data_IF_791594178656
#
_entry.id   IF_791594178656
#
_cell.length_a   1.000
_cell.length_b   1.000
_cell.length_c   1.000
_cell.angle_alpha   90.00
_cell.angle_beta   90.00
_cell.angle_gamma   90.00
#
_symmetry.space_group_name_H-M   'P 1'
#
loop_
_entity.id
_entity.type
_entity.pdbx_description
1 polymer ?
#
# COMPACT_ATOMS: atom_id res chain seq x y z
N UNK A 1 -0.80 45.21 -18.55
CA UNK A 1 -1.95 44.91 -18.35
C UNK A 1 -1.35 43.21 -18.17
N UNK A 2 -0.64 42.70 -16.64
CA UNK A 2 -0.85 42.41 -15.73
C UNK A 2 -2.38 41.75 -15.85
N UNK A 3 -2.20 39.95 -16.16
CA UNK A 3 -3.26 39.10 -15.22
C UNK A 3 -2.51 38.14 -14.82
N UNK A 4 -1.96 38.72 -13.72
CA UNK A 4 -2.44 37.55 -12.44
C UNK A 4 -4.01 37.23 -12.53
N UNK A 5 -4.16 35.84 -12.79
CA UNK A 5 -5.23 35.22 -11.62
C UNK A 5 -5.31 33.71 -11.90
N UNK A 6 -4.80 32.71 -10.81
CA UNK A 6 -5.79 31.49 -10.44
C UNK A 6 -5.22 30.39 -11.37
N UNK A 7 -4.16 29.73 -11.10
CA UNK A 7 -4.81 27.79 -11.11
C UNK A 7 -4.54 27.22 -10.01
N UNK A 8 -5.83 27.32 -9.09
CA UNK A 8 -5.83 26.55 -7.34
C UNK A 8 -5.91 25.31 -8.48
N UNK A 9 -6.17 24.43 -9.49
CA UNK A 9 -6.54 22.91 -9.85
C UNK A 9 -5.23 21.94 -9.55
N UNK A 10 -4.21 22.72 -9.75
CA UNK A 10 -2.88 21.16 -9.02
C UNK A 10 -2.88 20.97 -7.68
N UNK A 11 -3.29 21.38 -6.55
CA UNK A 11 -2.84 21.17 -5.20
C UNK A 11 -4.10 20.34 -5.25
N UNK A 12 -5.36 20.14 -5.56
CA UNK A 12 -6.14 18.91 -5.34
C UNK A 12 -6.37 18.12 -6.15
N UNK A 13 -5.79 17.69 -6.98
CA UNK A 13 -6.40 16.44 -7.84
C UNK A 13 -5.23 14.99 -7.80
N UNK A 14 -3.96 15.32 -7.39
CA UNK A 14 -3.01 14.54 -6.70
C UNK A 14 -2.46 14.28 -5.31
N UNK A 15 -3.95 13.85 -4.35
CA UNK A 15 -3.87 13.92 -3.36
C UNK A 15 -3.61 15.16 -2.01
N UNK A 16 -4.28 15.07 -1.04
CA UNK A 16 -3.19 15.78 0.16
C UNK A 16 -2.04 15.01 0.21
N UNK A 17 -0.88 15.46 0.10
CA UNK A 17 0.42 15.01 0.99
C UNK A 17 0.30 15.95 2.14
N UNK A 18 -0.76 15.31 3.62
CA UNK A 18 0.31 16.06 4.53
C UNK A 18 1.42 14.94 4.83
N UNK A 19 1.96 15.83 4.62
CA UNK A 19 4.13 15.59 5.41
C UNK A 19 3.65 15.78 6.48
N UNK A 20 4.10 15.33 7.61
CA UNK A 20 4.38 15.70 8.60
C UNK A 20 5.86 16.08 8.99
N UNK A 21 5.90 17.06 9.35
CA UNK A 21 6.88 18.13 9.20
C UNK A 21 8.29 16.87 9.45
N UNK A 22 9.05 16.48 8.71
CA UNK A 22 10.29 15.88 8.77
C UNK A 22 11.92 16.48 9.29
N UNK A 23 12.26 16.37 10.73
CA UNK A 23 13.42 16.72 10.53
C UNK A 23 14.43 15.91 9.32
N UNK A 24 15.19 16.26 9.22
CA UNK A 24 16.65 15.31 8.11
C UNK A 24 17.14 14.46 9.03
N UNK A 25 17.22 13.24 8.69
CA UNK A 25 17.83 12.32 9.12
C UNK A 25 19.69 12.24 8.31
N UNK A 26 20.61 12.68 8.53
CA UNK A 26 21.42 12.48 7.87
C UNK A 26 22.13 11.13 8.22
N UNK A 27 23.58 11.07 7.16
CA UNK A 27 24.30 9.70 7.31
C UNK A 27 24.19 8.63 7.98
N UNK A 28 23.44 7.80 7.58
CA UNK A 28 23.41 6.21 8.34
C UNK A 28 24.83 5.29 8.02
N UNK A 29 26.25 5.87 6.93
CA UNK A 29 26.65 5.08 6.57
C UNK A 29 28.21 4.73 7.94
N UNK A 30 28.77 5.92 8.36
CA UNK A 30 29.17 6.20 9.88
C UNK A 30 28.68 5.03 10.99
N UNK A 31 27.61 4.73 11.06
CA UNK A 31 27.24 3.91 12.30
C UNK A 31 27.34 2.90 12.01
N UNK A 32 27.14 2.36 10.69
CA UNK A 32 27.19 0.97 10.48
C UNK A 32 28.83 0.57 10.65
N UNK A 33 29.64 0.87 10.58
CA UNK A 33 31.12 0.72 11.05
C UNK A 33 31.48 0.38 12.43
N UNK A 34 30.93 1.59 13.15
CA UNK A 34 30.51 1.17 14.75
C UNK A 34 30.39 0.28 15.49
N UNK A 35 29.15 0.08 14.73
CA UNK A 35 28.17 -1.36 15.54
C UNK A 35 28.70 -2.88 14.75
N UNK A 36 29.33 -2.67 13.63
CA UNK A 36 30.56 -4.13 13.35
C UNK A 36 31.29 -4.61 14.52
N UNK A 37 31.71 -3.50 15.37
CA UNK A 37 33.14 -3.33 15.97
C UNK A 37 32.24 -3.93 17.76
N UNK A 38 31.12 -4.11 17.65
CA UNK A 38 30.41 -4.74 19.22
C UNK A 38 29.51 -5.56 18.99
N UNK A 39 29.86 -6.24 18.91
CA UNK A 39 28.65 -7.77 18.71
C UNK A 39 29.22 -8.38 21.07
N UNK A 40 28.21 -8.58 21.47
CA UNK A 40 28.44 -9.89 22.48
C UNK A 40 27.83 -10.87 21.80
N UNK A 41 28.02 -11.82 22.81
CA UNK A 41 27.95 -13.39 22.23
C UNK A 41 26.02 -13.40 22.26
N UNK A 42 25.73 -14.83 21.50
CA UNK A 42 24.25 -14.55 21.82
C UNK A 42 23.68 -15.26 23.04
N UNK A 43 22.43 -14.97 23.23
CA UNK A 43 21.76 -14.78 24.68
C UNK A 43 21.07 -16.60 24.68
N UNK A 44 20.59 -17.56 25.60
CA UNK A 44 20.67 -18.94 26.07
C UNK A 44 19.57 -18.65 25.80
N UNK A 45 19.38 -19.59 25.16
CA UNK A 45 17.80 -19.84 24.16
C UNK A 45 16.60 -20.54 25.50
N UNK A 46 15.42 -19.67 25.85
CA UNK A 46 14.74 -19.63 26.42
C UNK A 46 13.61 -20.98 26.10
N UNK A 47 13.54 -21.60 27.08
CA UNK A 47 12.09 -23.31 26.71
C UNK A 47 11.53 -23.34 25.66
N UNK A 48 11.73 -24.25 25.30
CA UNK A 48 11.02 -25.02 23.55
C UNK A 48 9.71 -25.16 24.20
N UNK A 49 8.49 -24.65 23.59
CA UNK A 49 6.79 -24.77 23.05
C UNK A 49 7.20 -25.99 22.33
N UNK A 50 6.00 -27.02 22.03
CA UNK A 50 5.97 -28.50 21.46
C UNK A 50 5.82 -27.88 20.21
N UNK A 51 5.91 -28.54 18.86
CA UNK A 51 5.67 -28.13 17.49
C UNK A 51 4.37 -28.07 17.06
N UNK A 52 4.27 -26.79 16.52
CA UNK A 52 3.44 -26.59 15.42
C UNK A 52 1.71 -26.11 15.58
N UNK A 53 1.48 -24.92 16.23
CA UNK A 53 0.79 -24.04 15.86
C UNK A 53 1.49 -23.07 15.45
N UNK A 54 0.48 -22.56 13.64
CA UNK A 54 0.59 -21.48 13.17
C UNK A 54 0.55 -20.18 14.03
N UNK A 55 1.50 -19.32 13.87
CA UNK A 55 2.23 -18.55 14.50
C UNK A 55 1.02 -17.13 14.67
N UNK A 56 0.47 -17.24 15.65
CA UNK A 56 -0.69 -16.04 15.55
C UNK A 56 -0.34 -14.56 15.29
N UNK A 57 -1.21 -13.91 14.66
CA UNK A 57 -0.74 -12.59 14.40
C UNK A 57 -1.00 -11.83 15.62
N UNK A 58 -2.35 -12.27 16.51
CA UNK A 58 -2.91 -11.05 17.53
C UNK A 58 -1.63 -10.98 18.93
N UNK A 59 -1.26 -11.67 19.37
CA UNK A 59 -0.31 -11.97 19.89
C UNK A 59 0.98 -11.17 19.94
N UNK A 60 1.83 -10.80 18.90
CA UNK A 60 2.87 -9.88 18.37
C UNK A 60 2.30 -8.74 18.07
N UNK A 61 1.15 -8.17 17.92
CA UNK A 61 0.76 -6.92 18.08
C UNK A 61 0.06 -6.58 19.40
N UNK A 62 -0.15 -7.72 20.05
CA UNK A 62 -0.39 -7.07 21.47
C UNK A 62 0.81 -6.78 22.38
N UNK A 63 1.88 -7.50 21.85
CA UNK A 63 3.47 -7.20 22.48
C UNK A 63 3.37 -5.77 21.82
N UNK A 64 3.28 -5.33 20.99
CA UNK A 64 3.64 -4.02 20.57
C UNK A 64 2.70 -2.66 21.06
N UNK A 65 1.40 -3.40 20.90
CA UNK A 65 0.40 -2.18 21.96
C UNK A 65 0.36 -2.15 22.97
N UNK A 66 0.67 -3.25 23.77
CA UNK A 66 1.34 -2.83 25.63
C UNK A 66 2.40 -1.94 25.68
N UNK A 67 3.64 -1.85 25.17
CA UNK A 67 4.62 -1.65 25.05
C UNK A 67 4.35 0.34 24.48
N UNK A 68 3.65 0.47 23.77
CA UNK A 68 2.71 1.78 23.09
C UNK A 68 2.01 2.11 24.88
N UNK A 69 1.05 1.17 25.06
CA UNK A 69 0.44 1.94 26.23
C UNK A 69 1.03 2.63 27.21
N UNK A 70 2.30 1.38 27.80
CA UNK A 70 2.88 1.77 29.05
C UNK A 70 3.55 2.83 28.71
N UNK A 71 4.63 2.73 27.73
CA UNK A 71 5.00 4.24 27.23
C UNK A 71 4.10 5.30 27.46
N UNK A 72 3.44 5.37 26.66
CA UNK A 72 1.90 6.61 26.48
C UNK A 72 1.36 6.79 28.42
N UNK A 73 1.15 5.78 29.12
CA UNK A 73 1.37 6.48 30.27
C UNK A 73 1.91 6.70 30.98
N UNK A 74 3.44 6.53 31.08
CA UNK A 74 4.61 6.72 31.63
C UNK A 74 5.05 5.84 32.55
N UNK A 75 4.50 4.57 32.65
CA UNK A 75 5.00 2.99 33.20
C UNK A 75 6.34 2.48 33.12
N UNK A 76 6.85 3.17 32.41
CA UNK A 76 8.39 2.75 31.87
C UNK A 76 9.35 2.16 32.76
N UNK A 77 9.22 3.13 34.08
CA UNK A 77 10.15 2.89 35.22
C UNK A 77 9.63 1.27 36.41
N UNK A 78 8.01 0.91 35.52
CA UNK A 78 7.62 -0.52 36.87
C UNK A 78 8.27 -1.50 35.58
N UNK A 79 8.04 -1.69 34.43
CA UNK A 79 8.57 -3.05 34.25
C UNK A 79 9.50 -2.50 32.85
N UNK A 80 10.86 -3.61 32.98
CA UNK A 80 11.34 -3.76 31.80
C UNK A 80 10.99 -4.43 30.46
N UNK A 81 10.84 -3.33 29.66
CA UNK A 81 10.09 -3.51 28.54
C UNK A 81 11.31 -3.59 27.31
N UNK A 82 10.81 -4.79 26.26
CA UNK A 82 12.20 -4.79 25.13
C UNK A 82 12.01 -3.91 24.52
N UNK A 83 12.70 -3.60 23.37
CA UNK A 83 13.02 -2.49 22.47
C UNK A 83 12.22 -2.46 21.58
N UNK A 84 11.36 -1.73 21.29
CA UNK A 84 10.31 -1.81 20.31
C UNK A 84 11.26 -2.07 18.88
N UNK A 85 12.16 -2.10 18.30
CA UNK A 85 12.84 -2.04 17.49
C UNK A 85 13.14 -3.73 17.44
N UNK A 86 13.43 -4.28 17.96
CA UNK A 86 13.62 -5.96 18.47
C UNK A 86 11.27 -6.66 18.55
N UNK A 87 10.67 -5.84 18.82
CA UNK A 87 9.33 -6.33 18.80
C UNK A 87 8.59 -6.02 17.29
N UNK A 88 9.06 -5.49 16.31
CA UNK A 88 9.05 -4.84 15.67
C UNK A 88 9.82 -5.98 14.49
N UNK A 89 10.97 -6.30 14.14
CA UNK A 89 11.87 -7.34 13.99
C UNK A 89 11.13 -8.38 13.86
N UNK A 90 10.81 -8.93 15.09
CA UNK A 90 9.84 -9.61 15.56
C UNK A 90 8.90 -10.20 14.52
N UNK A 91 7.97 -9.40 14.79
CA UNK A 91 6.82 -9.09 13.90
C UNK A 91 6.77 -9.38 12.70
N UNK A 92 8.22 -8.59 11.88
CA UNK A 92 8.50 -8.72 10.23
C UNK A 92 8.95 -10.13 9.88
N UNK A 93 9.65 -10.42 10.99
CA UNK A 93 10.53 -12.02 10.56
C UNK A 93 9.23 -13.03 10.16
N UNK A 94 8.29 -13.00 10.94
CA UNK A 94 7.29 -13.73 11.06
C UNK A 94 6.12 -13.39 10.17
N UNK A 95 5.60 -12.45 9.37
CA UNK A 95 4.77 -11.70 8.87
C UNK A 95 5.08 -10.67 8.14
N UNK A 96 6.51 -10.51 7.67
CA UNK A 96 7.05 -9.37 6.59
C UNK A 96 6.41 -10.06 4.97
N UNK A 97 6.29 -11.53 5.10
CA UNK A 97 5.99 -11.84 3.51
C UNK A 97 4.49 -12.02 3.63
N UNK A 98 3.72 -10.91 4.11
CA UNK A 98 2.21 -10.96 4.13
C UNK A 98 1.71 -9.72 3.93
N UNK A 99 1.04 -9.47 2.97
CA UNK A 99 0.51 -8.22 2.49
C UNK A 99 0.36 -7.25 3.64
N UNK A 100 -0.30 -7.83 4.45
CA UNK A 100 -1.11 -7.12 6.01
C UNK A 100 0.44 -6.08 6.50
N UNK A 101 1.73 -6.69 6.23
CA UNK A 101 2.96 -6.17 7.38
C UNK A 101 2.98 -5.03 7.25
N UNK A 102 2.87 -4.54 6.62
CA UNK A 102 2.97 -2.46 5.87
C UNK A 102 1.71 -2.08 7.01
N UNK A 103 0.59 -2.07 7.15
CA UNK A 103 -0.64 -1.92 7.44
C UNK A 103 -0.81 -1.88 9.01
N UNK A 104 -0.17 -3.24 9.25
CA UNK A 104 -0.02 -3.71 10.53
C UNK A 104 1.09 -2.80 11.71
N UNK A 105 1.98 -2.66 11.10
CA UNK A 105 3.55 -1.38 11.38
C UNK A 105 3.32 -0.02 11.42
N UNK A 106 2.57 -0.04 10.15
CA UNK A 106 2.41 1.48 9.80
C UNK A 106 1.95 2.30 11.26
N UNK A 107 0.47 1.90 11.79
CA UNK A 107 0.24 2.46 12.85
C UNK A 107 0.84 2.60 14.47
N UNK A 108 2.54 1.83 14.48
CA UNK A 108 3.23 2.05 15.58
C UNK A 108 4.47 3.15 15.48
N UNK A 109 4.57 3.44 13.74
CA UNK A 109 5.63 4.46 13.69
C UNK A 109 5.35 5.48 14.02
N UNK A 110 4.37 6.01 14.30
CA UNK A 110 4.17 7.65 15.09
C UNK A 110 4.34 7.51 16.41
N UNK A 111 4.29 6.51 17.19
CA UNK A 111 4.20 6.19 18.20
C UNK A 111 6.06 5.68 19.11
N UNK A 112 6.30 5.28 18.32
CA UNK A 112 8.37 4.67 18.51
C UNK A 112 9.03 6.16 18.00
N UNK A 113 10.28 6.26 18.67
CA UNK A 113 11.34 6.91 18.60
C UNK A 113 12.10 7.04 17.24
N UNK A 114 12.26 7.23 16.52
CA UNK A 114 13.19 8.25 15.51
C UNK A 114 14.03 6.75 15.37
N UNK A 115 15.04 6.84 16.55
CA UNK A 115 16.19 6.08 16.99
C UNK A 115 15.78 4.85 16.38
N UNK A 116 14.81 3.95 17.16
CA UNK A 116 14.29 2.92 17.41
C UNK A 116 13.88 2.02 16.38
N UNK A 117 13.05 3.05 15.09
CA UNK A 117 12.94 3.25 13.50
C UNK A 117 13.95 2.71 13.16
N UNK A 118 14.92 3.19 13.29
CA UNK A 118 15.87 3.19 12.34
C UNK A 118 16.45 2.36 12.70
N UNK A 119 16.93 2.15 13.81
CA UNK A 119 17.70 0.64 14.37
C UNK A 119 16.47 -0.86 13.86
N UNK A 120 15.23 -0.59 13.83
CA UNK A 120 14.70 -1.71 13.07
C UNK A 120 14.70 -1.85 11.69
N UNK A 121 14.90 -0.41 10.79
CA UNK A 121 15.04 -0.70 9.10
C UNK A 121 16.52 -1.12 9.23
N UNK A 122 17.33 -0.50 9.90
CA UNK A 122 19.10 -1.41 9.56
C UNK A 122 18.69 -2.99 9.75
N UNK A 123 18.65 -3.34 10.91
CA UNK A 123 18.35 -4.57 11.05
C UNK A 123 16.86 -5.60 10.37
N UNK A 124 16.02 -5.28 9.81
CA UNK A 124 15.79 -5.41 8.92
C UNK A 124 15.77 -5.71 7.73
N UNK A 125 16.68 -4.92 7.24
CA UNK A 125 17.31 -4.86 6.27
C UNK A 125 18.65 -5.37 5.63
N UNK A 126 19.53 -6.06 6.97
CA UNK A 126 20.30 -6.70 7.03
C UNK A 126 19.41 -8.15 6.84
N UNK A 127 18.65 -8.45 7.53
CA UNK A 127 17.70 -9.64 7.54
C UNK A 127 17.12 -10.33 6.12
N UNK A 128 16.56 -8.96 5.27
CA UNK A 128 16.28 -9.45 3.53
C UNK A 128 17.93 -9.62 2.98
N UNK A 129 18.66 -9.22 3.36
CA UNK A 129 20.14 -9.06 2.97
C UNK A 129 21.14 -10.64 3.21
N UNK A 130 20.14 -11.57 4.00
CA UNK A 130 20.92 -12.31 4.25
C UNK A 130 20.34 -13.52 3.09
N UNK A 131 19.04 -13.59 2.59
CA UNK A 131 18.15 -14.01 2.10
C UNK A 131 18.14 -13.73 0.72
N UNK A 132 18.84 -13.59 -0.35
CA UNK A 132 19.05 -12.23 -1.26
C UNK A 132 17.88 -13.58 -2.60
N UNK A 133 16.59 -12.87 -3.20
CA UNK A 133 15.95 -13.39 -3.86
C UNK A 133 17.14 -14.11 -5.06
N UNK A 134 16.77 -15.56 -5.94
CA UNK A 134 16.76 -15.71 -6.91
C UNK A 134 15.85 -16.13 -8.25
N UNK A 135 15.81 -14.99 -9.02
CA UNK A 135 14.83 -15.15 -9.82
C UNK A 135 15.09 -16.14 -10.77
N UNK A 136 16.27 -16.90 -11.28
CA UNK A 136 16.26 -17.90 -12.10
C UNK A 136 16.26 -18.89 -11.39
N UNK A 137 15.18 -19.83 -11.00
CA UNK A 137 14.90 -20.80 -9.59
C UNK A 137 14.35 -21.67 -10.69
N UNK A 138 14.19 -23.27 -9.86
CA UNK A 138 13.14 -24.21 -9.87
C UNK A 138 11.99 -24.10 -9.51
N UNK A 139 10.93 -24.87 -9.81
CA UNK A 139 9.67 -24.72 -9.17
C UNK A 139 9.37 -24.87 -7.83
N UNK A 140 10.54 -25.42 -7.06
CA UNK A 140 10.49 -25.51 -5.45
C UNK A 140 10.89 -24.46 -4.92
N UNK A 141 11.94 -23.71 -5.43
CA UNK A 141 12.33 -22.37 -4.68
C UNK A 141 11.29 -21.49 -5.46
N UNK A 142 10.66 -20.81 -5.94
CA UNK A 142 9.80 -20.26 -6.42
C UNK A 142 9.02 -19.45 -5.24
N UNK A 143 8.04 -20.58 -4.65
CA UNK A 143 7.16 -20.35 -3.47
C UNK A 143 8.36 -19.29 -1.88
N UNK A 144 9.44 -19.63 -2.02
CA UNK A 144 10.45 -19.47 -1.44
C UNK A 144 10.85 -17.91 -1.67
N UNK A 145 10.88 -17.86 -2.95
CA UNK A 145 11.69 -16.33 -3.95
C UNK A 145 10.13 -15.46 -3.56
N UNK A 146 9.15 -16.04 -4.30
CA UNK A 146 8.05 -14.91 -3.94
C UNK A 146 7.78 -14.47 -2.51
N UNK A 147 8.03 -15.15 -1.26
CA UNK A 147 7.95 -14.78 0.30
C UNK A 147 8.69 -14.04 0.16
N UNK A 148 9.93 -14.07 -0.34
CA UNK A 148 11.40 -12.85 0.25
C UNK A 148 10.95 -11.83 -0.73
N UNK A 149 10.49 -12.10 -1.84
CA UNK A 149 9.79 -10.88 -2.79
C UNK A 149 9.29 -10.10 -1.95
N UNK A 150 8.01 -10.41 -1.45
CA UNK A 150 6.72 -9.83 -0.62
C UNK A 150 7.39 -9.25 0.24
N UNK A 151 8.10 -9.65 1.34
CA UNK A 151 9.43 -9.10 2.33
C UNK A 151 10.02 -7.93 2.02
N UNK A 152 10.71 -8.05 0.94
CA UNK A 152 11.57 -7.22 0.17
C UNK A 152 10.00 -5.61 -0.30
N UNK A 153 9.10 -5.73 -0.34
CA UNK A 153 8.18 -5.21 -0.97
C UNK A 153 7.77 -4.63 0.37
N UNK A 154 7.29 -5.44 1.61
CA UNK A 154 6.28 -4.85 3.22
C UNK A 154 8.00 -3.91 3.05
N UNK A 155 9.17 -4.45 3.18
CA UNK A 155 10.01 -3.20 3.49
C UNK A 155 10.03 -1.92 2.95
N UNK A 156 9.89 -1.54 1.23
CA UNK A 156 9.81 -0.44 0.68
C UNK A 156 8.79 0.12 1.15
N UNK A 157 7.79 -0.26 1.53
CA UNK A 157 6.55 0.24 2.11
C UNK A 157 6.83 1.07 3.12
N UNK A 158 7.36 0.51 4.13
CA UNK A 158 7.81 0.89 5.80
C UNK A 158 8.83 2.41 5.06
N UNK A 159 9.69 2.23 3.99
CA UNK A 159 10.56 2.94 4.01
C UNK A 159 9.93 4.12 3.31
N UNK A 160 9.32 3.78 2.29
CA UNK A 160 8.45 5.38 1.76
C UNK A 160 7.30 5.57 2.90
N UNK A 161 6.68 4.72 3.33
CA UNK A 161 6.16 5.62 4.60
C UNK A 161 6.92 6.52 5.93
N UNK A 162 8.20 6.22 6.13
CA UNK A 162 8.61 6.70 6.86
C UNK A 162 9.88 8.18 6.16
N UNK A 163 9.66 8.29 4.62
CA UNK A 163 9.74 9.64 4.41
C UNK A 163 11.05 9.41 3.38
N UNK A 164 11.57 8.09 3.77
CA UNK A 164 13.12 8.43 3.03
C UNK A 164 13.55 7.83 1.84
N UNK A 165 12.47 7.58 1.02
CA UNK A 165 12.54 7.86 -0.87
C UNK A 165 12.31 9.52 -0.83
N UNK A 166 11.20 10.14 -0.07
CA UNK A 166 11.01 11.60 -0.43
C UNK A 166 12.06 11.99 -0.32
N UNK A 167 12.95 12.02 0.58
CA UNK A 167 14.03 12.47 1.24
C UNK A 167 15.51 12.34 -0.02
N UNK A 168 15.20 11.71 -0.60
CA UNK A 168 16.15 11.45 -1.71
C UNK A 168 16.35 12.31 -3.22
N UNK A 169 18.01 12.78 -3.33
CA UNK A 169 17.96 13.11 -4.27
C UNK A 169 17.11 12.90 -5.77
N UNK A 170 17.60 13.61 -7.04
CA UNK A 170 16.47 13.24 -7.76
C UNK A 170 17.01 12.04 -8.46
N UNK A 171 18.47 12.12 -8.50
CA UNK A 171 19.49 11.14 -9.18
C UNK A 171 19.12 9.95 -8.24
N UNK A 172 19.16 10.00 -6.83
CA UNK A 172 18.79 8.57 -6.45
C UNK A 172 17.70 8.30 -6.77
N UNK A 173 16.16 8.93 -6.70
CA UNK A 173 14.78 8.76 -7.17
C UNK A 173 14.98 8.24 -8.36
N UNK A 174 15.75 8.26 -9.41
CA UNK A 174 15.98 7.91 -10.57
C UNK A 174 16.79 6.23 -10.38
N UNK A 175 17.77 6.26 -9.55
CA UNK A 175 18.02 5.03 -9.59
C UNK A 175 16.95 3.90 -8.35
N UNK A 176 16.61 4.32 -7.79
CA UNK A 176 15.40 3.95 -7.34
C UNK A 176 14.32 3.30 -8.10
N UNK A 177 13.95 4.02 -9.08
CA UNK A 177 12.98 3.79 -9.92
C UNK A 177 13.38 2.69 -11.31
N UNK A 178 14.97 3.03 -11.42
CA UNK A 178 15.26 1.54 -12.17
C UNK A 178 15.64 0.15 -11.59
N UNK A 179 16.20 0.69 -10.24
CA UNK A 179 16.00 -0.89 -9.41
C UNK A 179 14.17 -1.06 -9.14
N UNK A 180 13.25 -0.66 -9.09
CA UNK A 180 12.05 -1.35 -9.61
C UNK A 180 11.26 -1.79 -10.11
N UNK A 181 11.87 -1.00 -11.78
CA UNK A 181 11.79 -1.53 -12.90
C UNK A 181 12.40 -2.91 -13.07
N UNK A 182 13.75 -2.89 -12.88
CA UNK A 182 14.42 -4.54 -12.42
C UNK A 182 13.35 -5.48 -11.96
N UNK A 183 13.46 -4.96 -10.80
CA UNK A 183 13.12 -6.00 -9.77
C UNK A 183 11.07 -6.56 -10.60
N UNK A 184 10.68 -5.47 -10.85
CA UNK A 184 9.63 -5.88 -11.59
C UNK A 184 9.73 -6.85 -12.52
N UNK A 185 10.49 -6.91 -13.45
CA UNK A 185 11.04 -7.49 -14.87
C UNK A 185 11.25 -9.12 -14.30
N UNK A 186 12.30 -8.95 -13.26
CA UNK A 186 12.57 -10.14 -12.58
C UNK A 186 11.60 -10.92 -12.04
N UNK A 187 10.83 -9.61 -11.04
CA UNK A 187 9.56 -10.55 -10.53
C UNK A 187 8.33 -11.41 -11.31
N UNK A 188 8.21 -10.76 -12.65
CA UNK A 188 7.36 -11.10 -13.98
C UNK A 188 7.66 -12.85 -13.48
N UNK A 189 8.93 -13.39 -14.08
CA UNK A 189 9.47 -14.55 -14.09
C UNK A 189 8.81 -15.32 -12.95
N UNK A 190 8.55 -14.81 -11.71
CA UNK A 190 7.96 -15.68 -10.42
C UNK A 190 6.59 -15.76 -10.40
N UNK A 191 5.76 -14.72 -11.20
CA UNK A 191 4.32 -15.17 -11.38
C UNK A 191 3.75 -15.91 -12.30
N UNK A 192 4.67 -16.93 -12.62
CA UNK A 192 4.71 -17.86 -13.59
C UNK A 192 3.49 -19.38 -12.53
N UNK A 193 2.06 -19.29 -13.14
CA UNK A 193 1.26 -20.57 -12.44
C UNK A 193 0.56 -19.04 -11.52
N UNK A 194 0.66 -18.04 -11.14
CA UNK A 194 -0.89 -17.53 -10.72
C UNK A 194 -1.80 -16.82 -11.38
N UNK A 195 -3.00 -17.10 -10.89
CA UNK A 195 -4.11 -17.07 -11.35
C UNK A 195 -4.52 -15.67 -11.90
N UNK A 196 -4.79 -15.42 -13.49
CA UNK A 196 -5.36 -14.45 -14.29
C UNK A 196 -5.83 -13.55 -13.07
N UNK A 197 -7.02 -13.31 -12.12
CA UNK A 197 -7.84 -12.99 -11.50
C UNK A 197 -6.54 -12.60 -9.98
N UNK A 198 -5.41 -12.95 -9.90
CA UNK A 198 -5.08 -12.52 -8.82
C UNK A 198 -3.87 -11.86 -9.13
N UNK A 199 -3.36 -10.49 -7.97
CA UNK A 199 -2.38 -9.60 -8.79
C UNK A 199 -0.72 -10.35 -8.31
N UNK A 200 0.06 -9.43 -8.97
CA UNK A 200 0.98 -10.39 -9.17
C UNK A 200 2.36 -9.70 -8.01
N UNK A 201 2.68 -10.76 -7.51
CA UNK A 201 3.57 -10.82 -6.81
C UNK A 201 4.70 -9.57 -6.57
N UNK A 202 5.09 -9.35 -8.11
CA UNK A 202 5.94 -7.61 -8.02
C UNK A 202 5.32 -6.50 -8.71
N UNK A 203 3.68 -6.46 -9.21
CA UNK A 203 2.66 -5.22 -9.23
C UNK A 203 3.47 -3.53 -8.36
N UNK A 204 3.50 -3.83 -6.80
CA UNK A 204 3.74 -3.20 -6.28
C UNK A 204 5.04 -2.26 -6.60
N UNK A 205 6.00 -3.03 -6.96
CA UNK A 205 7.27 -2.12 -7.63
C UNK A 205 6.94 -0.99 -9.05
N UNK A 206 5.50 -1.50 -9.90
CA UNK A 206 5.16 -0.63 -10.47
C UNK A 206 4.68 0.87 -10.00
N UNK A 207 3.88 0.50 -8.96
CA UNK A 207 3.21 1.46 -8.16
C UNK A 207 4.01 1.99 -7.69
N UNK A 208 5.34 1.51 -6.69
CA UNK A 208 6.18 2.95 -6.20
C UNK A 208 7.25 3.24 -7.16
N UNK A 209 7.62 2.60 -8.34
CA UNK A 209 8.12 3.20 -9.44
C UNK A 209 7.35 4.92 -10.17
N UNK A 210 6.22 4.49 -10.28
CA UNK A 210 5.23 5.41 -10.36
C UNK A 210 4.83 6.39 -9.79
N UNK A 211 4.89 6.53 -8.51
CA UNK A 211 4.46 7.29 -7.38
C UNK A 211 6.29 8.46 -7.25
N UNK A 212 7.62 7.46 -7.65
CA UNK A 212 8.78 8.09 -7.43
C UNK A 212 8.47 8.74 -8.96
N UNK A 213 8.05 8.52 -10.00
CA UNK A 213 8.32 9.34 -11.48
C UNK A 213 7.50 10.65 -11.15
N UNK A 214 6.44 10.31 -10.97
CA UNK A 214 5.28 11.76 -10.41
C UNK A 214 5.88 12.72 -9.68
N UNK A 215 6.66 12.08 -8.78
CA UNK A 215 7.33 12.89 -7.43
C UNK A 215 8.46 14.12 -8.85
N UNK A 216 9.09 13.23 -9.48
CA UNK A 216 10.08 13.32 -10.46
C UNK A 216 9.56 14.84 -11.12
N UNK A 217 8.59 14.17 -11.45
CA UNK A 217 7.48 15.37 -12.63
C UNK A 217 7.22 16.31 -11.60
N UNK A 218 7.02 16.35 -10.51
CA UNK A 218 6.75 17.62 -10.29
C UNK A 218 7.20 18.21 -9.54
N UNK A 219 8.70 18.18 -9.71
CA UNK A 219 9.99 18.51 -8.88
C UNK A 219 10.25 18.90 -10.12
N UNK A 220 11.06 18.46 -11.34
CA UNK A 220 11.29 19.27 -12.96
C UNK A 220 10.76 19.67 -13.96
N UNK A 221 9.18 19.05 -13.44
CA UNK A 221 8.00 19.74 -14.62
C UNK A 221 8.95 18.75 -16.56
N UNK A 222 9.39 17.83 -16.18
CA UNK A 222 10.30 17.08 -17.39
C UNK A 222 8.61 16.10 -17.82
N UNK A 223 8.37 16.29 -18.74
CA UNK A 223 6.90 15.72 -19.57
C UNK A 223 7.75 14.21 -20.09
N UNK A 224 9.15 13.97 -20.07
CA UNK A 224 9.71 12.87 -20.79
C UNK A 224 9.31 12.03 -19.52
N UNK A 225 9.42 12.39 -18.09
CA UNK A 225 9.43 11.41 -17.00
C UNK A 225 7.49 10.70 -17.05
N UNK A 226 7.03 11.80 -17.26
CA UNK A 226 5.61 11.52 -16.83
C UNK A 226 4.79 10.71 -17.98
N UNK A 227 5.83 10.58 -19.01
CA UNK A 227 5.56 9.46 -20.27
C UNK A 227 5.94 8.01 -20.21
N UNK A 228 7.14 8.56 -18.82
CA UNK A 228 7.83 6.86 -18.50
C UNK A 228 6.60 6.18 -17.68
N UNK A 229 6.12 7.28 -16.66
CA UNK A 229 5.30 6.52 -15.99
C UNK A 229 3.46 5.83 -16.70
N UNK A 230 3.63 6.57 -17.39
CA UNK A 230 2.71 5.90 -18.49
C UNK A 230 2.58 4.60 -18.81
N UNK A 231 3.75 4.64 -19.74
CA UNK A 231 4.17 3.55 -20.34
C UNK A 231 4.45 2.30 -19.43
N UNK A 232 5.19 2.17 -18.18
CA UNK A 232 5.23 1.79 -17.74
C UNK A 232 3.67 0.71 -16.79
N UNK A 233 3.23 1.89 -16.29
CA UNK A 233 1.51 1.38 -16.56
C UNK A 233 0.52 0.36 -17.30
N UNK A 234 0.73 1.10 -18.63
CA UNK A 234 0.53 0.49 -19.58
C UNK A 234 0.94 -0.94 -20.05
N UNK A 235 2.37 -1.19 -19.91
CA UNK A 235 2.90 -2.53 -20.12
C UNK A 235 2.88 -3.19 -18.61
N UNK A 236 2.58 -2.83 -17.50
CA UNK A 236 1.65 -3.47 -16.66
C UNK A 236 0.09 -4.16 -16.78
N UNK A 237 -0.74 -2.91 -17.58
CA UNK A 237 -1.86 -3.33 -17.91
C UNK A 237 -1.60 -4.51 -19.22
N UNK A 238 -0.87 -4.12 -19.71
CA UNK A 238 -0.83 -5.30 -21.04
C UNK A 238 -0.29 -6.83 -20.65
N UNK A 239 0.44 -6.75 -19.22
CA UNK A 239 0.99 -8.28 -18.70
C UNK A 239 -0.60 -8.46 -17.88
N UNK A 240 -1.21 -8.16 -17.97
CA UNK A 240 -3.08 -8.73 -17.47
C UNK A 240 -2.99 -8.30 -16.19
N UNK A 241 -2.16 -7.26 -15.42
CA UNK A 241 -2.62 -6.77 -14.03
C UNK A 241 -3.96 -6.79 -13.68
N UNK A 242 -4.04 -7.61 -12.48
CA UNK A 242 -5.20 -7.04 -11.60
C UNK A 242 -5.53 -6.48 -10.41
N UNK A 243 -3.85 -5.68 -10.36
CA UNK A 243 -3.77 -4.79 -9.44
C UNK A 243 -4.79 -3.68 -9.46
N UNK A 244 -5.41 -2.86 -8.56
CA UNK A 244 -6.50 -1.88 -9.37
C UNK A 244 -5.87 -1.02 -9.07
N UNK A 245 -4.75 -0.77 -8.24
CA UNK A 245 -3.75 0.64 -8.30
C UNK A 245 -2.99 1.19 -9.45
N UNK A 246 -2.83 0.21 -9.98
CA UNK A 246 -2.33 0.09 -10.97
C UNK A 246 -3.25 1.32 -12.38
N UNK A 247 -4.26 0.22 -12.18
CA UNK A 247 -5.64 1.06 -13.56
C UNK A 247 -6.06 2.44 -13.11
N UNK A 248 -5.95 2.68 -11.49
CA UNK A 248 -6.34 4.07 -10.80
C UNK A 248 -5.62 5.05 -11.31
N UNK A 249 -4.28 4.42 -10.87
CA UNK A 249 -3.54 5.46 -11.34
C UNK A 249 -2.89 5.94 -12.93
N UNK A 250 -3.26 4.77 -13.73
CA UNK A 250 -3.41 5.06 -15.27
C UNK A 250 -4.65 5.81 -15.73
N UNK A 251 -6.08 5.50 -15.16
CA UNK A 251 -7.02 6.78 -14.92
C UNK A 251 -6.78 7.80 -15.21
N UNK A 252 -5.97 8.13 -13.53
CA UNK A 252 -5.85 9.65 -13.33
C UNK A 252 -4.96 10.06 -14.49
N UNK A 253 -3.38 9.46 -14.65
CA UNK A 253 -2.10 10.19 -15.68
C UNK A 253 -3.26 10.17 -16.96
N UNK A 254 -3.96 9.83 -17.12
CA UNK A 254 -5.08 9.51 -18.58
C UNK A 254 -6.38 10.83 -18.39
N UNK A 255 -7.08 11.12 -17.29
CA UNK A 255 -7.38 12.84 -17.12
C UNK A 255 -6.50 13.13 -17.09
N UNK A 256 -5.66 13.86 -16.41
CA UNK A 256 -4.36 14.24 -16.31
C UNK A 256 -4.15 14.77 -17.53
N UNK A 257 -4.06 14.06 -18.81
CA UNK A 257 -3.34 14.29 -20.06
C UNK A 257 -4.84 14.65 -21.40
N UNK A 258 -5.79 14.53 -20.45
CA UNK A 258 -7.50 14.98 -20.94
C UNK A 258 -7.61 13.77 -22.31
N UNK A 259 -7.01 12.59 -22.22
CA UNK A 259 -7.58 11.52 -22.84
C UNK A 259 -8.83 10.12 -22.90
N UNK A 260 -10.01 10.84 -22.67
CA UNK A 260 -11.24 10.65 -22.33
C UNK A 260 -11.44 9.72 -22.87
N UNK A 261 -11.22 8.71 -24.41
CA UNK A 261 -11.64 7.47 -24.15
C UNK A 261 -10.63 6.28 -23.48
N UNK A 262 -9.41 6.55 -23.19
CA UNK A 262 -8.43 5.50 -22.07
C UNK A 262 -9.11 5.72 -20.88
N UNK A 263 -9.68 6.77 -20.40
CA UNK A 263 -10.16 6.92 -18.71
C UNK A 263 -11.49 6.10 -19.17
N UNK A 264 -12.23 6.09 -20.03
CA UNK A 264 -13.89 5.05 -20.31
C UNK A 264 -13.22 3.64 -20.40
N UNK A 265 -12.07 3.58 -21.09
CA UNK A 265 -11.77 1.80 -21.39
C UNK A 265 -11.24 1.41 -20.32
N UNK A 266 -10.38 2.09 -19.47
CA UNK A 266 -9.78 1.44 -18.28
C UNK A 266 -10.80 1.63 -16.86
N UNK A 267 -11.85 2.46 -16.89
CA UNK A 267 -12.96 3.05 -15.92
C UNK A 267 -13.81 1.22 -15.98
N UNK A 268 -14.23 1.03 -17.54
CA UNK A 268 -14.87 -0.10 -17.72
C UNK A 268 -14.08 -1.72 -17.62
N UNK A 269 -12.89 -1.85 -17.66
CA UNK A 269 -11.72 -2.54 -17.27
C UNK A 269 -12.35 -2.61 -16.17
N UNK A 270 -12.25 -1.78 -15.11
CA UNK A 270 -12.42 -1.97 -13.57
C UNK A 270 -13.39 -2.69 -13.10
N UNK A 271 -14.49 -2.85 -14.16
CA UNK A 271 -15.78 -3.89 -13.50
C UNK A 271 -16.29 -3.25 -12.50
N UNK A 272 -16.54 -1.61 -12.12
CA UNK A 272 -17.05 -1.45 -11.11
C UNK A 272 -18.86 -1.40 -11.13
N UNK A 273 -18.77 -1.92 -10.06
CA UNK A 273 -20.08 -2.45 -9.85
C UNK A 273 -21.24 -1.39 -8.54
N UNK A 274 -21.93 -1.35 -9.02
CA UNK A 274 -23.43 -0.41 -7.73
C UNK A 274 -22.82 0.19 -6.73
N UNK A 275 -22.51 -0.58 -5.38
CA UNK A 275 -22.07 0.46 -4.53
C UNK A 275 -20.29 0.96 -4.67
N UNK A 276 -19.53 0.28 -5.34
CA UNK A 276 -18.37 0.81 -6.08
C UNK A 276 -18.62 2.23 -6.65
N UNK A 277 -19.92 2.67 -7.64
CA UNK A 277 -19.84 3.61 -8.23
C UNK A 277 -20.29 4.95 -7.32
N UNK A 278 -20.87 4.11 -6.25
CA UNK A 278 -21.39 6.14 -5.56
C UNK A 278 -19.69 6.04 -4.20
N UNK A 279 -18.58 5.53 -4.82
CA UNK A 279 -17.49 5.62 -3.98
C UNK A 279 -16.12 6.23 -4.93
N UNK A 280 -16.45 5.56 -6.23
CA UNK A 280 -15.43 5.71 -7.08
C UNK A 280 -15.65 6.62 -8.26
N UNK A 281 -17.54 6.33 -8.88
CA UNK A 281 -17.66 6.78 -9.77
C UNK A 281 -17.42 8.67 -10.14
N UNK A 282 -16.67 8.89 -9.00
CA UNK A 282 -16.48 10.23 -8.99
C UNK A 282 -15.09 11.01 -9.99
N UNK A 283 -14.37 9.82 -10.09
CA UNK A 283 -13.04 9.66 -10.37
C UNK A 283 -13.10 9.86 -12.02
N UNK A 284 -13.39 8.65 -13.09
CA UNK A 284 -13.90 9.77 -14.44
C UNK A 284 -14.61 10.71 -14.41
N UNK A 285 -15.94 11.06 -13.79
CA UNK A 285 -16.91 11.86 -13.68
C UNK A 285 -15.56 13.62 -13.34
N UNK A 286 -14.84 13.62 -12.87
CA UNK A 286 -14.22 14.75 -12.77
C UNK A 286 -13.45 15.04 -14.11
N UNK A 287 -13.19 14.31 -14.56
CA UNK A 287 -12.49 14.27 -16.23
C UNK A 287 -13.23 14.35 -17.66
N UNK A 288 -13.90 14.12 -17.40
CA UNK A 288 -15.19 13.51 -18.34
C UNK A 288 -16.47 14.72 -18.40
N UNK A 289 -16.59 15.32 -17.46
CA UNK A 289 -17.10 16.57 -17.20
C UNK A 289 -17.52 17.73 -18.31
N UNK A 290 -16.51 17.73 -19.65
CA UNK A 290 -16.45 18.62 -20.41
C UNK A 290 -15.93 18.00 -21.95
N UNK A 291 -16.07 16.57 -21.96
CA UNK A 291 -16.16 15.41 -23.35
C UNK A 291 -17.36 14.63 -23.54
N UNK A 292 -17.50 14.75 -24.84
CA UNK A 292 -19.37 13.74 -25.59
C UNK A 292 -18.85 12.32 -24.78
N UNK A 293 -17.52 11.64 -24.03
CA UNK A 293 -18.44 10.32 -23.62
C UNK A 293 -18.13 10.54 -21.96
N UNK A 294 -19.40 11.61 -21.27
CA UNK A 294 -20.02 12.25 -20.45
C UNK A 294 -21.21 11.00 -20.26
N UNK A 295 -21.74 10.88 -21.47
CA UNK A 295 -22.94 10.51 -21.87
C UNK A 295 -23.09 8.92 -21.76
N UNK A 296 -21.72 8.32 -21.45
CA UNK A 296 -21.79 6.84 -21.75
C UNK A 296 -21.82 6.09 -20.03
N UNK A 297 -21.21 7.91 -19.12
CA UNK A 297 -20.77 7.52 -18.18
C UNK A 297 -22.15 7.70 -16.94
N UNK A 298 -22.77 8.57 -17.55
CA UNK A 298 -23.97 8.66 -17.09
C UNK A 298 -25.39 7.90 -17.09
N UNK A 299 -25.42 7.53 -18.39
CA UNK A 299 -25.65 6.07 -18.21
C UNK A 299 -25.61 4.55 -17.62
N UNK A 300 -24.28 4.52 -16.79
CA UNK A 300 -24.25 3.48 -15.81
C UNK A 300 -24.30 4.15 -14.70
N UNK A 301 -24.06 5.51 -14.47
CA UNK A 301 -24.82 5.85 -13.14
C UNK A 301 -26.73 6.00 -13.05
N UNK A 302 -26.65 6.39 -13.80
CA UNK A 302 -28.32 6.09 -13.91
C UNK A 302 -28.86 4.52 -13.90
N UNK A 303 -28.01 3.73 -13.95
CA UNK A 303 -28.25 2.35 -13.80
C UNK A 303 -28.16 2.04 -12.21
N UNK A 304 -27.04 2.91 -11.72
CA UNK A 304 -27.15 2.54 -9.84
C UNK A 304 -28.17 3.20 -9.59
N UNK A 305 -28.59 4.44 -9.72
CA UNK A 305 -29.96 4.91 -9.42
C UNK A 305 -31.30 4.55 -9.50
N UNK A 306 -31.33 3.50 -10.38
CA UNK A 306 -32.16 2.43 -10.58
C UNK A 306 -32.26 1.20 -9.11
N UNK A 307 -31.00 1.09 -8.97
CA UNK A 307 -31.34 -0.01 -7.67
C UNK A 307 -31.18 0.55 -6.55
N UNK A 308 -30.92 1.63 -6.11
CA UNK A 308 -31.13 2.39 -4.96
C UNK A 308 -32.58 2.30 -4.53
N UNK A 309 -33.30 2.16 -5.71
CA UNK A 309 -34.99 2.01 -5.67
C UNK A 309 -35.22 0.64 -4.85
N UNK A 310 -34.45 -0.34 -4.92
CA UNK A 310 -34.39 -1.88 -4.24
C UNK A 310 -34.43 -1.76 -3.63
N UNK A 311 -33.50 -0.92 -2.19
CA UNK A 311 -33.49 -1.43 -1.05
C UNK A 311 -34.58 -1.16 0.11
N UNK A 312 -35.50 -0.12 -0.47
CA UNK A 312 -36.61 0.04 0.65
C UNK A 312 -37.48 -1.56 0.76
N UNK A 313 -37.54 -1.66 -1.20
CA UNK A 313 -38.30 -3.32 -1.35
C UNK A 313 -37.90 -4.64 -0.51
N UNK A 314 -36.42 -4.82 -0.47
CA UNK A 314 -35.34 -5.77 0.53
C UNK A 314 -35.84 -5.36 1.33
N UNK A 315 -35.57 -4.05 2.45
CA UNK A 315 -36.16 -4.40 3.84
C UNK A 315 -37.55 -4.23 4.36
N UNK A 316 -38.13 -4.32 3.47
CA UNK A 316 -39.65 -4.57 3.83
C UNK A 316 -39.77 -6.65 3.33
N UNK A 317 -39.37 -6.35 2.14
CA UNK A 317 -39.63 -7.94 1.93
C UNK A 317 -38.45 -9.09 3.16
N UNK A 318 -37.63 -8.87 3.26
CA UNK A 318 -36.59 -9.53 4.58
C UNK A 318 -36.78 -9.46 5.94
N UNK A 319 -37.46 -8.16 6.29
CA UNK A 319 -38.03 -7.85 7.72
C UNK A 319 -39.55 -8.51 7.82
N UNK A 320 -40.35 -8.49 6.52
CA UNK A 320 -41.54 -9.40 7.06
C UNK A 320 -41.63 -11.04 6.53
N UNK A 321 -40.17 -11.29 5.89
CA UNK A 321 -40.20 -13.03 5.99
C UNK A 321 -39.43 -13.53 7.05
N UNK A 322 -38.70 -12.67 7.74
CA UNK A 322 -37.36 -13.47 9.21
C UNK A 322 -38.76 -13.33 10.35
N UNK A 323 -39.55 -12.40 10.08
CA UNK A 323 -40.78 -12.26 11.29
C UNK A 323 -41.57 -13.14 10.90
N UNK A 324 -42.16 -14.25 9.99
CA UNK A 324 -42.72 -15.33 10.10
C UNK A 324 -42.15 -16.48 10.34
N UNK A 325 -41.14 -16.58 10.49
CA UNK A 325 -40.22 -18.19 10.52
C UNK A 325 -39.97 -17.94 12.01
N UNK A 326 -40.49 -17.44 13.24
CA UNK A 326 -40.61 -17.89 14.21
C UNK A 326 -38.90 -17.90 15.07
N UNK A 327 -38.80 -16.31 14.88
CA UNK A 327 -37.84 -15.48 16.41
C UNK A 327 -37.43 -14.59 16.54
N UNK A 328 -38.22 -13.52 16.76
CA UNK A 328 -37.67 -12.35 17.21
C UNK A 328 -39.05 -11.82 17.74
N UNK A 329 -39.99 -11.83 19.01
CA UNK A 329 -40.82 -11.26 19.61
C UNK A 329 -39.90 -10.01 19.95
N UNK A 330 -40.04 -8.83 20.03
CA UNK A 330 -39.60 -7.53 20.25
C UNK A 330 -38.80 -6.61 19.85
N UNK A 331 -39.09 -5.29 19.77
CA UNK A 331 -38.36 -3.91 19.54
C UNK A 331 -38.64 -3.83 17.55
N UNK A 332 -39.90 -3.58 17.33
CA UNK A 332 -39.67 -2.25 16.78
C UNK A 332 -41.54 -2.08 16.78
N UNK A 333 -41.73 -1.29 17.97
CA UNK A 333 -43.11 -0.61 18.33
C UNK A 333 -42.31 1.39 18.65
N UNK A 334 -42.22 1.51 17.56
CA UNK A 334 -42.01 2.84 17.05
C UNK A 334 -43.13 3.58 16.65
N UNK A 335 -43.98 3.77 17.58
CA UNK A 335 -45.15 4.55 16.87
C UNK A 335 -45.54 5.95 16.45
N UNK A 336 -46.16 6.36 15.85
CA UNK A 336 -46.32 7.91 15.27
C UNK A 336 -45.46 8.25 14.03
#
# INVERSE_FOLDING_TARGET
>A
MVCNNQLPLFSYCLFPLSTPSSKPLVDARGLLEELRNQQPSPPPRSTQTPPTAHPLRGPFLGRLEMVKQITQNGLQNILELPSPATLLLDYFSMFGTKSCCFDDLRSYFEFFSPDELKKFMVMAEAKIAENPIKFDCSEKDRKRNVSILRRQISMMQLQRYCGLHGNLSLDKKRDLVLLCKHLYREGLKLATGVPETDTKPADFFVVLAVHLLIEIYVETREWRVLWQAILLLEHSRSMKTTNPQILLLLLKLYGFLGAAEGITDIFESLNIKHLQMETLGYIPLRYLQASVHLVSLINSIALHFASTTAVPRRLQNISFKRTKTGCFKRYWSLSV
#
